data_IF_608612071856
#
_entry.id   IF_608612071856
#
_cell.length_a   1.000
_cell.length_b   1.000
_cell.length_c   1.000
_cell.angle_alpha   90.00
_cell.angle_beta   90.00
_cell.angle_gamma   90.00
#
_symmetry.space_group_name_H-M   'P 1'
#
loop_
_entity.id
_entity.type
_entity.pdbx_description
1 polymer ?
#
# COMPACT_ATOMS: atom_id res chain seq x y z
N UNK A 1 -11.04 10.78 14.58
CA UNK A 1 -10.14 10.61 13.43
C UNK A 1 -10.34 11.87 12.48
N UNK A 2 -9.51 12.74 11.78
CA UNK A 2 -9.96 13.17 10.70
C UNK A 2 -10.40 12.33 9.86
N UNK A 3 -11.12 11.99 8.63
CA UNK A 3 -11.57 11.72 7.10
C UNK A 3 -9.96 10.71 6.70
N UNK A 4 -8.85 11.91 6.36
CA UNK A 4 -8.01 12.05 5.99
C UNK A 4 -7.39 10.15 6.80
N UNK A 5 -7.14 10.52 8.10
CA UNK A 5 -6.61 9.65 9.10
C UNK A 5 -7.42 8.24 9.40
N UNK A 6 -8.82 8.24 9.00
CA UNK A 6 -9.32 6.99 9.03
C UNK A 6 -9.09 5.89 7.49
N UNK A 7 -8.80 6.67 6.28
CA UNK A 7 -8.69 6.15 4.93
C UNK A 7 -7.49 5.61 4.84
N UNK A 8 -6.11 6.46 5.86
CA UNK A 8 -4.84 5.89 6.00
C UNK A 8 -5.02 5.22 6.76
N UNK A 9 -5.75 4.84 7.77
CA UNK A 9 -5.51 3.86 8.87
C UNK A 9 -6.27 2.38 8.26
N UNK A 10 -7.11 2.49 7.25
CA UNK A 10 -7.87 1.72 6.71
C UNK A 10 -7.10 0.87 5.31
N UNK A 11 -6.11 2.26 4.78
CA UNK A 11 -5.15 1.82 3.25
C UNK A 11 -4.21 0.43 4.31
N UNK A 12 -3.69 1.22 5.82
CA UNK A 12 -2.30 1.13 6.56
C UNK A 12 -2.49 -0.66 6.85
N UNK A 13 -4.16 -1.46 7.21
CA UNK A 13 -4.42 -2.40 7.62
C UNK A 13 -4.53 -3.12 6.34
N UNK A 14 -4.70 -2.96 4.99
CA UNK A 14 -4.90 -3.49 3.53
C UNK A 14 -3.06 -3.72 3.57
N UNK A 15 -2.37 -2.69 3.66
CA UNK A 15 -1.08 -3.06 2.95
C UNK A 15 -0.01 -3.97 4.40
N UNK A 16 -0.65 -4.27 5.23
CA UNK A 16 0.22 -5.04 5.89
C UNK A 16 -0.66 -6.44 5.91
N UNK A 17 -1.64 -6.65 5.09
CA UNK A 17 -2.19 -7.71 5.12
C UNK A 17 -1.09 -7.84 3.18
N UNK A 18 -1.47 -6.93 2.42
CA UNK A 18 -0.70 -6.75 0.97
C UNK A 18 1.25 -7.33 1.08
N UNK A 19 1.85 -7.00 2.34
CA UNK A 19 3.01 -7.10 2.41
C UNK A 19 3.11 -8.53 2.98
N UNK A 20 2.10 -9.25 3.68
CA UNK A 20 1.79 -10.89 4.11
C UNK A 20 1.91 -11.57 2.95
N UNK A 21 1.21 -11.35 1.96
CA UNK A 21 0.49 -11.98 1.13
C UNK A 21 1.80 -11.79 0.09
N UNK A 22 2.57 -11.11 -0.32
CA UNK A 22 4.18 -10.95 -1.33
C UNK A 22 5.16 -11.28 -0.57
N UNK A 23 4.98 -11.29 0.81
CA UNK A 23 6.41 -12.36 1.56
C UNK A 23 6.17 -14.00 1.79
N UNK A 24 4.92 -14.33 1.83
CA UNK A 24 4.37 -15.57 1.35
C UNK A 24 4.50 -16.38 0.31
N UNK A 25 4.15 -15.69 -0.74
CA UNK A 25 4.28 -15.82 -1.99
C UNK A 25 5.31 -15.87 -2.95
N UNK A 26 6.29 -15.14 -2.04
CA UNK A 26 7.95 -14.76 -2.63
C UNK A 26 7.33 -13.79 -4.33
N UNK A 27 7.15 -12.84 -3.73
CA UNK A 27 7.26 -11.48 -4.79
C UNK A 27 8.54 -11.09 -4.71
N UNK A 28 9.99 -10.82 -4.24
CA UNK A 28 11.14 -10.50 -4.42
C UNK A 28 11.93 -11.82 -5.59
N UNK A 29 10.85 -12.87 -5.80
CA UNK A 29 11.79 -13.42 -6.95
C UNK A 29 10.67 -13.53 -8.22
N UNK A 30 9.98 -13.04 -8.03
CA UNK A 30 8.74 -12.59 -9.09
C UNK A 30 8.75 -11.27 -9.98
N UNK A 31 9.25 -10.20 -8.88
CA UNK A 31 9.34 -9.08 -9.37
C UNK A 31 10.12 -8.68 -10.69
N UNK A 32 9.03 -7.94 -11.86
CA UNK A 32 9.65 -7.66 -13.16
C UNK A 32 10.77 -6.51 -12.96
N UNK A 33 10.96 -5.80 -12.17
CA UNK A 33 11.85 -4.43 -11.66
C UNK A 33 13.35 -5.07 -11.76
N UNK A 34 13.22 -5.74 -10.44
CA UNK A 34 14.47 -6.27 -10.12
C UNK A 34 14.08 -7.85 -8.93
N UNK A 35 14.72 -8.72 -9.32
CA UNK A 35 15.21 -9.49 -8.37
C UNK A 35 15.82 -9.46 -7.04
N UNK A 36 15.48 -10.18 -5.72
CA UNK A 36 16.15 -9.51 -4.52
C UNK A 36 15.93 -11.18 -3.47
N UNK A 37 17.14 -10.99 -2.90
CA UNK A 37 16.88 -12.14 -1.64
C UNK A 37 15.91 -12.00 -0.69
N UNK A 38 15.56 -12.60 0.02
CA UNK A 38 14.54 -12.70 0.72
C UNK A 38 14.85 -11.49 2.25
N UNK A 39 15.92 -11.52 2.44
CA UNK A 39 15.90 -10.60 3.60
C UNK A 39 16.06 -9.34 3.32
N UNK A 40 16.67 -8.66 2.34
CA UNK A 40 16.56 -7.45 1.83
C UNK A 40 14.90 -7.20 1.47
N UNK A 41 13.88 -7.86 1.13
CA UNK A 41 13.06 -7.89 1.25
C UNK A 41 12.28 -7.89 2.55
N UNK A 42 12.22 -8.83 3.44
CA UNK A 42 11.55 -8.59 4.52
C UNK A 42 12.09 -7.35 5.18
N UNK A 43 13.44 -6.93 5.31
CA UNK A 43 13.95 -5.85 5.85
C UNK A 43 12.94 -4.24 5.32
N UNK A 44 12.49 -4.28 3.99
CA UNK A 44 12.16 -2.90 3.08
C UNK A 44 10.55 -3.02 4.03
N UNK A 45 10.12 -4.50 4.11
CA UNK A 45 8.71 -4.74 4.38
C UNK A 45 8.71 -4.57 5.66
N UNK A 46 9.46 -4.39 6.68
CA UNK A 46 9.65 -4.32 7.88
C UNK A 46 9.72 -2.53 8.06
N UNK A 47 10.56 -2.21 7.56
CA UNK A 47 10.82 -0.81 7.39
C UNK A 47 9.96 0.23 6.88
N UNK A 48 9.22 -0.17 6.11
CA UNK A 48 7.82 0.56 5.16
C UNK A 48 7.03 0.33 5.98
N UNK A 49 6.45 -0.55 6.50
CA UNK A 49 5.39 -0.97 7.87
C UNK A 49 5.50 -0.17 9.18
N UNK A 50 6.74 -0.12 9.55
CA UNK A 50 7.44 0.66 10.70
C UNK A 50 7.11 2.20 10.68
N UNK A 51 7.25 2.83 9.19
CA UNK A 51 7.67 3.99 9.14
C UNK A 51 6.10 4.54 9.01
N UNK A 52 5.13 4.01 8.25
CA UNK A 52 4.02 4.45 8.42
C UNK A 52 2.98 4.67 10.03
N UNK A 53 3.50 3.09 10.24
CA UNK A 53 2.67 2.91 12.33
C UNK A 53 3.17 4.25 12.41
N UNK A 54 5.00 4.57 12.37
CA UNK A 54 4.85 5.46 13.28
C UNK A 54 4.36 7.06 13.00
N UNK A 55 3.91 7.30 11.12
CA UNK A 55 3.27 8.63 10.91
C UNK A 55 1.68 8.50 11.65
N UNK A 56 0.81 7.18 11.83
CA UNK A 56 -0.28 7.13 12.54
C UNK A 56 -0.26 7.12 14.11
N UNK A 57 1.17 6.94 14.85
CA UNK A 57 1.19 6.83 16.44
C UNK A 57 1.65 8.00 17.04
N UNK A 58 2.41 8.92 15.84
CA UNK A 58 3.12 10.02 16.58
C UNK A 58 2.31 11.49 15.95
N UNK A 59 1.52 12.24 17.06
CA UNK A 59 0.85 13.29 16.27
C UNK A 59 1.84 14.13 15.68
N UNK A 60 2.79 14.69 16.31
CA UNK A 60 3.55 15.58 16.08
C UNK A 60 4.80 15.25 15.04
N UNK A 61 4.12 14.58 14.11
CA UNK A 61 5.16 13.87 12.98
C UNK A 61 5.14 15.13 11.89
N UNK A 62 6.56 14.98 11.50
CA UNK A 62 7.02 16.08 10.17
C UNK A 62 5.85 16.21 9.24
N UNK A 63 5.02 16.64 9.14
CA UNK A 63 4.28 16.97 7.36
C UNK A 63 3.43 15.46 7.31
N UNK A 64 2.78 15.17 8.74
CA UNK A 64 2.24 14.09 8.53
C UNK A 64 0.70 13.78 7.99
N UNK A 65 0.45 14.80 7.67
CA UNK A 65 -1.22 15.24 6.58
C UNK A 65 -0.90 14.94 5.42
N UNK A 66 0.00 15.58 4.53
CA UNK A 66 1.09 15.10 3.27
C UNK A 66 1.25 13.86 2.84
N UNK A 67 2.21 13.51 4.45
CA UNK A 67 2.58 11.85 4.13
C UNK A 67 1.09 10.99 4.56
N UNK A 68 0.01 11.10 4.95
CA UNK A 68 -0.54 10.39 5.15
C UNK A 68 -1.97 9.99 3.57
N UNK A 69 -1.83 11.69 3.03
CA UNK A 69 -2.11 11.71 1.41
C UNK A 69 -1.39 11.21 0.52
N UNK A 70 -0.34 10.93 0.85
CA UNK A 70 1.09 10.43 -0.20
C UNK A 70 0.44 9.10 -0.02
N UNK A 71 0.39 8.17 0.95
CA UNK A 71 0.54 6.78 1.29
C UNK A 71 -0.65 6.31 0.89
N UNK A 72 -1.93 7.12 0.51
CA UNK A 72 -3.14 6.69 -0.29
C UNK A 72 -3.10 6.61 -1.38
N UNK A 73 -2.62 7.65 -2.18
CA UNK A 73 -1.62 7.96 -3.81
C UNK A 73 -0.98 6.79 -4.12
N UNK A 74 0.29 6.37 -2.75
CA UNK A 74 1.00 5.58 -3.30
C UNK A 74 0.53 3.91 -3.29
N UNK A 75 -0.32 3.82 -2.57
CA UNK A 75 -0.73 2.62 -2.62
C UNK A 75 -2.01 2.21 -3.75
N UNK A 76 -2.32 3.17 -4.09
CA UNK A 76 -3.55 3.10 -5.07
C UNK A 76 -2.14 2.63 -6.38
N UNK A 77 -1.57 3.51 -6.70
CA UNK A 77 -0.45 3.13 -7.87
C UNK A 77 0.12 1.65 -7.82
N UNK A 78 0.81 1.43 -6.35
CA UNK A 78 0.91 0.15 -6.50
C UNK A 78 -0.26 -0.97 -6.53
N UNK A 79 -1.64 -0.63 -6.55
CA UNK A 79 -2.80 -1.56 -6.61
C UNK A 79 -3.27 -1.29 -8.11
N UNK A 80 -3.41 -0.45 -8.96
CA UNK A 80 -3.08 -0.50 -10.39
C UNK A 80 -1.82 -1.29 -11.08
N UNK A 81 -0.58 -0.81 -10.30
CA UNK A 81 0.64 -1.74 -10.60
C UNK A 81 0.86 -3.40 -10.86
N UNK A 82 -0.22 -3.75 -9.61
CA UNK A 82 -0.52 -5.51 -9.55
C UNK A 82 -1.38 -5.71 -10.75
N UNK A 83 -2.59 -5.22 -10.93
CA UNK A 83 -3.83 -5.46 -11.09
C UNK A 83 -3.17 -5.37 -13.30
N UNK A 84 -2.58 -4.34 -13.71
CA UNK A 84 -1.82 -4.28 -14.69
C UNK A 84 -1.07 -5.72 -14.81
N UNK A 85 -0.03 -5.78 -14.29
CA UNK A 85 1.23 -6.67 -14.22
C UNK A 85 0.48 -8.05 -14.36
N UNK A 86 -0.66 -8.64 -13.85
CA UNK A 86 -1.26 -9.74 -13.55
C UNK A 86 -1.87 -9.60 -14.82
N UNK A 87 -2.46 -8.76 -15.43
CA UNK A 87 -3.21 -8.14 -16.73
C UNK A 87 -2.01 -9.01 -18.07
N UNK A 88 -1.15 -8.07 -17.75
CA UNK A 88 -0.21 -8.44 -18.66
C UNK A 88 1.23 -9.99 -18.74
N UNK A 89 1.15 -10.78 -17.68
CA UNK A 89 1.61 -12.25 -17.50
C UNK A 89 0.50 -12.76 -17.55
N UNK A 90 -1.14 -12.72 -18.08
CA UNK A 90 -1.68 -13.85 -17.46
C UNK A 90 -1.78 -14.76 -16.69
N UNK A 91 -0.93 -14.37 -15.52
CA UNK A 91 -0.77 -15.28 -14.36
C UNK A 91 -1.00 -14.36 -13.02
N UNK A 92 -1.64 -14.89 -11.71
CA UNK A 92 -1.45 -15.17 -10.50
C UNK A 92 -0.08 -14.07 -10.00
N UNK A 93 0.15 -12.81 -9.45
CA UNK A 93 0.92 -11.88 -9.26
C UNK A 93 0.87 -11.70 -7.31
N UNK A 94 2.19 -12.16 -6.87
CA UNK A 94 1.98 -11.89 -5.02
C UNK A 94 1.49 -10.68 -5.02
N UNK A 95 0.08 -10.04 -3.83
CA UNK A 95 -0.08 -8.88 -3.54
C UNK A 95 -1.40 -8.82 -4.56
N UNK A 96 -1.50 -9.88 -5.58
CA UNK A 96 -3.10 -9.49 -6.20
C UNK A 96 -3.80 -9.02 -5.26
N UNK A 97 -4.32 -9.79 -4.67
CA UNK A 97 -5.73 -10.37 -4.05
C UNK A 97 -5.60 -8.65 -2.88
N UNK A 98 -4.98 -8.09 -2.80
CA UNK A 98 -5.40 -6.79 -1.82
C UNK A 98 -5.11 -5.39 -2.57
N UNK A 99 -4.30 -5.85 -3.78
CA UNK A 99 -4.38 -4.61 -4.76
C UNK A 99 -5.54 -3.82 -5.31
N UNK A 100 -6.95 -4.70 -5.27
CA UNK A 100 -8.44 -3.94 -6.09
C UNK A 100 -8.84 -3.37 -4.41
N UNK A 101 -8.39 -4.33 -3.81
CA UNK A 101 -8.93 -2.98 -1.96
C UNK A 101 -8.16 -1.51 -1.95
N UNK A 102 -6.83 -1.69 -2.26
CA UNK A 102 -5.99 -0.35 -2.38
C UNK A 102 -7.01 0.80 -3.30
N UNK A 103 -7.46 0.17 -4.51
CA UNK A 103 -8.20 0.92 -5.69
C UNK A 103 -9.31 1.49 -4.98
N UNK A 104 -10.48 0.80 -4.24
CA UNK A 104 -11.67 0.58 -3.88
C UNK A 104 -11.08 1.94 -2.89
N UNK A 105 -10.29 1.88 -2.05
CA UNK A 105 -10.01 2.78 -0.56
C UNK A 105 -9.66 3.89 -1.16
N UNK A 106 -8.97 4.37 -1.81
CA UNK A 106 -8.66 5.17 -2.72
C UNK A 106 -9.57 6.15 -3.51
N UNK A 107 -10.32 5.38 -4.46
CA UNK A 107 -11.40 5.87 -4.98
C UNK A 107 -12.82 6.53 -3.70
N UNK A 108 -12.84 5.86 -3.39
CA UNK A 108 -14.18 5.95 -2.15
C UNK A 108 -13.38 7.49 -1.23
N UNK A 109 -12.02 7.22 -0.75
CA UNK A 109 -11.61 8.44 -0.17
C UNK A 109 -11.72 9.69 -1.08
N UNK A 110 -11.27 9.91 -2.61
CA UNK A 110 -11.35 10.50 -3.29
C UNK A 110 -12.25 11.54 -3.61
N UNK A 111 -13.79 10.45 -3.92
CA UNK A 111 -14.78 10.84 -4.34
C UNK A 111 -15.53 11.44 -2.92
N UNK A 112 -14.89 10.92 -1.99
CA UNK A 112 -15.49 11.68 -0.40
C UNK A 112 -15.03 13.12 -0.25
N UNK A 113 -13.63 13.17 -0.52
CA UNK A 113 -13.14 14.48 -0.55
C UNK A 113 -13.66 15.77 -1.46
N UNK A 114 -13.92 15.13 -2.53
CA UNK A 114 -14.52 15.72 -3.83
C UNK A 114 -15.93 16.11 -3.37
N UNK A 115 -16.82 15.53 -3.00
CA UNK A 115 -17.85 15.82 -2.53
C UNK A 115 -18.36 16.60 -1.58
N UNK A 116 -17.19 16.77 -0.34
CA UNK A 116 -16.98 17.33 0.94
C UNK A 116 -15.96 19.23 0.56
N UNK A 117 -15.81 19.15 -0.50
CA UNK A 117 -15.47 20.90 -1.17
C UNK A 117 -16.35 21.17 -2.11
#
# INVERSE_FOLDING_TARGET
>A
MSILENFFLISLLVQLAHSFEELSMGFHKQWYVFKMPFWVFLTFEICFSLFWILVLLLPVFPFRAYLQEFFLVLMFANGVQHVVWSGVVKKYVPGLITAPIHIIVFLVFYFRVLASG
#
